data_IF_433019443194
#
_entry.id   IF_433019443194
#
_cell.length_a   1.000
_cell.length_b   1.000
_cell.length_c   1.000
_cell.angle_alpha   90.00
_cell.angle_beta   90.00
_cell.angle_gamma   90.00
#
_symmetry.space_group_name_H-M   'P 1'
#
loop_
_entity.id
_entity.type
_entity.pdbx_description
1 polymer ?
#
# COMPACT_ATOMS: atom_id res chain seq x y z
N UNK A 1 13.16 -20.78 100.38
CA UNK A 1 13.42 -21.60 99.13
C UNK A 1 13.08 -20.95 97.71
N UNK A 2 13.57 -20.14 97.10
CA UNK A 2 13.35 -19.10 95.87
C UNK A 2 13.56 -20.35 94.40
N UNK A 3 12.29 -20.61 94.19
CA UNK A 3 12.27 -21.25 92.35
C UNK A 3 12.88 -19.93 91.68
N UNK A 4 14.12 -20.98 91.16
CA UNK A 4 14.46 -20.13 89.88
C UNK A 4 13.93 -20.89 88.61
N UNK A 5 13.22 -20.06 87.85
CA UNK A 5 12.58 -19.72 86.80
C UNK A 5 13.61 -20.35 85.72
N UNK A 6 13.37 -21.35 85.14
CA UNK A 6 13.59 -21.83 83.86
C UNK A 6 13.12 -20.73 82.56
N UNK A 7 14.20 -19.95 81.81
CA UNK A 7 14.01 -18.69 80.69
C UNK A 7 13.30 -19.73 79.52
N UNK A 8 12.74 -19.39 78.84
CA UNK A 8 11.65 -19.90 77.74
C UNK A 8 11.83 -19.25 76.50
N UNK A 9 13.12 -18.99 76.16
CA UNK A 9 13.46 -18.47 75.08
C UNK A 9 14.24 -19.81 74.31
N UNK A 10 14.91 -20.45 74.76
CA UNK A 10 15.06 -22.00 73.02
C UNK A 10 13.68 -22.20 72.81
N UNK A 11 12.85 -22.28 73.90
CA UNK A 11 11.32 -23.26 73.15
C UNK A 11 10.67 -22.37 72.14
N UNK A 12 10.44 -21.22 72.44
CA UNK A 12 10.12 -20.07 71.45
C UNK A 12 10.86 -20.03 69.94
N UNK A 13 12.03 -20.63 70.11
CA UNK A 13 13.49 -20.35 69.04
C UNK A 13 12.83 -21.54 68.15
N UNK A 14 12.54 -22.81 69.08
CA UNK A 14 12.37 -24.18 68.33
C UNK A 14 11.49 -23.98 67.62
N UNK A 15 10.46 -24.12 68.25
CA UNK A 15 8.60 -23.46 68.06
C UNK A 15 8.42 -22.71 66.59
N UNK A 16 9.62 -21.53 66.72
CA UNK A 16 9.42 -20.65 65.28
C UNK A 16 10.28 -21.17 64.24
N UNK A 17 11.07 -21.83 64.73
CA UNK A 17 11.96 -22.77 63.16
C UNK A 17 10.96 -24.10 62.59
N UNK A 18 10.57 -24.79 63.75
CA UNK A 18 9.32 -25.73 63.12
C UNK A 18 8.09 -24.95 62.72
N UNK A 19 7.63 -24.30 63.02
CA UNK A 19 6.60 -23.27 62.00
C UNK A 19 6.91 -22.57 60.73
N UNK A 20 8.34 -21.91 60.84
CA UNK A 20 8.49 -21.46 59.89
C UNK A 20 9.13 -22.84 58.85
N UNK A 21 9.32 -23.70 58.95
CA UNK A 21 10.12 -25.16 58.00
C UNK A 21 8.48 -25.66 57.55
N UNK A 22 7.54 -25.73 58.10
CA UNK A 22 6.22 -26.11 57.34
C UNK A 22 5.61 -25.30 56.70
N UNK A 23 5.59 -24.25 56.61
CA UNK A 23 4.97 -23.00 55.75
C UNK A 23 5.92 -22.55 54.36
N UNK A 24 6.61 -23.28 53.11
CA UNK A 24 6.99 -23.10 52.03
C UNK A 24 6.19 -24.11 51.34
N UNK A 25 5.10 -24.01 51.63
CA UNK A 25 4.45 -25.67 50.37
C UNK A 25 4.28 -23.89 49.18
N UNK A 26 5.42 -24.41 48.34
CA UNK A 26 4.95 -23.61 46.96
C UNK A 26 3.48 -23.61 46.32
N UNK A 27 3.54 -22.03 45.83
CA UNK A 27 2.23 -21.30 45.89
C UNK A 27 1.49 -22.19 44.27
N UNK A 28 2.23 -23.38 43.51
CA UNK A 28 2.07 -23.98 42.85
C UNK A 28 0.86 -25.56 43.47
N UNK A 29 1.24 -25.63 44.91
CA UNK A 29 0.65 -26.86 44.82
C UNK A 29 -1.05 -26.61 45.62
N UNK A 30 -1.43 -25.34 45.46
CA UNK A 30 -2.66 -24.91 46.27
C UNK A 30 -3.62 -24.55 44.23
N UNK A 31 -3.29 -24.84 43.53
CA UNK A 31 -3.66 -24.52 41.67
C UNK A 31 -4.49 -25.84 41.90
N UNK A 32 -5.68 -25.58 41.95
CA UNK A 32 -6.68 -26.41 41.53
C UNK A 32 -6.00 -27.81 39.99
N UNK A 33 -5.89 -28.93 40.33
CA UNK A 33 -5.29 -29.70 39.41
C UNK A 33 -5.69 -29.84 38.10
N UNK A 34 -6.82 -29.30 37.96
CA UNK A 34 -7.42 -29.08 36.24
C UNK A 34 -6.59 -28.02 35.99
N UNK A 35 -6.42 -27.06 36.76
CA UNK A 35 -5.76 -25.82 36.09
C UNK A 35 -4.35 -25.71 35.52
N UNK A 36 -3.43 -26.79 36.24
CA UNK A 36 -1.93 -27.02 35.72
C UNK A 36 -1.99 -28.23 34.71
N UNK A 37 -3.39 -28.99 34.74
CA UNK A 37 -3.70 -29.59 33.08
C UNK A 37 -3.79 -28.79 32.13
N UNK A 38 -4.10 -28.06 31.92
CA UNK A 38 -4.97 -26.99 31.08
C UNK A 38 -3.56 -26.18 30.89
N UNK A 39 -2.47 -25.77 32.27
CA UNK A 39 -1.44 -25.25 31.49
C UNK A 39 -0.65 -26.09 31.08
N UNK A 40 -0.20 -27.10 30.86
CA UNK A 40 0.81 -28.28 30.33
C UNK A 40 0.06 -28.07 28.72
N UNK A 41 -1.54 -28.45 28.56
CA UNK A 41 -1.87 -28.50 27.38
C UNK A 41 -1.69 -27.70 26.65
N UNK A 42 -1.98 -26.36 26.92
CA UNK A 42 -1.86 -24.72 26.60
C UNK A 42 -0.10 -24.88 25.99
N UNK A 43 1.17 -25.13 26.77
CA UNK A 43 2.24 -25.23 25.96
C UNK A 43 2.45 -26.16 25.48
N UNK A 44 2.18 -27.07 25.43
CA UNK A 44 1.89 -28.00 24.13
C UNK A 44 1.49 -27.88 23.18
N UNK A 45 0.15 -27.56 23.07
CA UNK A 45 -0.45 -26.46 21.84
C UNK A 45 0.70 -25.58 21.55
N UNK A 46 1.03 -24.67 21.97
CA UNK A 46 2.07 -23.84 21.81
C UNK A 46 3.33 -24.14 21.19
N UNK A 47 3.81 -25.40 21.32
CA UNK A 47 5.25 -25.74 21.20
C UNK A 47 5.04 -26.20 19.73
N UNK A 48 3.62 -27.17 19.55
CA UNK A 48 3.09 -27.53 18.43
C UNK A 48 3.09 -26.72 17.05
N UNK A 49 2.09 -25.28 17.44
CA UNK A 49 2.45 -24.32 16.64
C UNK A 49 3.96 -23.59 16.26
N UNK A 50 4.13 -23.75 17.02
CA UNK A 50 5.67 -22.74 16.68
C UNK A 50 6.57 -24.14 15.94
N UNK A 51 6.30 -25.67 16.44
CA UNK A 51 6.99 -26.59 15.36
C UNK A 51 6.69 -26.55 13.85
N UNK A 52 4.81 -26.46 13.88
CA UNK A 52 4.87 -26.31 12.44
C UNK A 52 5.34 -24.92 11.83
N UNK A 53 5.05 -23.38 12.75
CA UNK A 53 5.12 -22.59 12.14
C UNK A 53 6.99 -22.53 11.94
N UNK A 54 7.52 -23.16 12.36
CA UNK A 54 8.90 -23.20 11.95
C UNK A 54 9.30 -23.84 10.48
N UNK A 55 8.44 -25.26 10.72
CA UNK A 55 8.44 -25.93 9.35
C UNK A 55 7.86 -25.20 7.89
N UNK A 56 7.37 -24.60 7.96
CA UNK A 56 6.50 -23.92 6.90
C UNK A 56 7.35 -22.75 6.28
N UNK A 57 8.03 -22.17 7.47
CA UNK A 57 9.32 -21.33 7.25
C UNK A 57 10.93 -21.53 6.77
N UNK A 58 10.97 -22.83 7.02
CA UNK A 58 12.69 -23.63 7.35
C UNK A 58 12.50 -24.36 5.91
N UNK A 59 11.70 -25.17 5.90
CA UNK A 59 11.56 -26.53 4.46
C UNK A 59 11.91 -26.35 3.51
N UNK A 60 12.85 -26.74 2.79
CA UNK A 60 13.13 -26.53 1.01
C UNK A 60 12.03 -26.41 0.24
N UNK A 61 10.91 -27.31 0.57
CA UNK A 61 9.42 -27.58 -0.31
C UNK A 61 8.43 -26.49 -0.40
N UNK A 62 9.11 -25.63 0.52
CA UNK A 62 7.99 -24.26 -0.17
C UNK A 62 8.81 -23.36 -0.69
N UNK A 63 9.96 -22.99 -1.14
CA UNK A 63 11.01 -22.77 -1.80
C UNK A 63 10.26 -22.24 -3.20
N UNK A 64 9.82 -21.49 -3.47
CA UNK A 64 9.26 -20.58 -5.24
C UNK A 64 10.63 -21.89 -6.04
N UNK A 65 10.01 -22.06 -6.64
CA UNK A 65 10.59 -23.05 -7.51
C UNK A 65 9.98 -22.55 -8.76
N UNK A 66 7.87 -22.13 -9.14
CA UNK A 66 7.91 -21.45 -10.00
C UNK A 66 7.10 -20.78 -10.10
N UNK A 67 7.11 -19.29 -11.00
CA UNK A 67 6.40 -17.83 -10.90
C UNK A 67 5.73 -18.26 -11.85
N UNK A 68 4.07 -17.83 -11.71
CA UNK A 68 3.19 -17.65 -13.04
C UNK A 68 2.72 -16.01 -12.78
N UNK A 69 2.86 -15.53 -13.76
CA UNK A 69 2.48 -14.03 -14.27
C UNK A 69 0.87 -13.81 -15.04
N UNK A 70 0.37 -13.46 -14.39
CA UNK A 70 -1.18 -13.13 -14.99
C UNK A 70 -1.38 -11.70 -14.75
N UNK A 71 -1.94 -11.17 -16.29
CA UNK A 71 -2.23 -9.67 -16.17
C UNK A 71 -3.29 -9.54 -16.38
N UNK A 72 -4.42 -8.97 -15.50
CA UNK A 72 -5.75 -8.73 -15.07
C UNK A 72 -6.61 -8.92 -16.36
N UNK A 73 -5.87 -7.51 -17.14
CA UNK A 73 -6.30 -6.34 -17.82
C UNK A 73 -6.06 -7.19 -19.46
N UNK A 74 -5.44 -8.12 -19.94
CA UNK A 74 -4.95 -8.61 -21.07
C UNK A 74 -4.66 -9.88 -20.73
N UNK A 75 -5.08 -10.56 -22.29
CA UNK A 75 -4.92 -12.37 -22.03
C UNK A 75 -3.13 -12.83 -22.32
N UNK A 76 -2.33 -11.65 -22.28
CA UNK A 76 -1.18 -12.01 -22.77
C UNK A 76 0.12 -12.43 -21.18
N UNK A 77 0.40 -13.36 -21.52
CA UNK A 77 1.58 -13.83 -20.34
C UNK A 77 2.89 -12.42 -20.77
N UNK A 78 2.96 -11.82 -19.21
CA UNK A 78 4.69 -11.34 -19.19
C UNK A 78 5.74 -12.20 -18.56
N UNK A 79 6.90 -12.05 -19.79
CA UNK A 79 7.53 -12.91 -19.62
C UNK A 79 8.25 -13.16 -18.18
N UNK A 80 8.10 -14.37 -17.99
CA UNK A 80 8.75 -14.60 -16.49
C UNK A 80 9.62 -14.18 -15.58
N UNK A 81 10.73 -13.41 -16.92
CA UNK A 81 12.38 -13.77 -16.12
C UNK A 81 12.14 -12.31 -15.24
N UNK A 82 11.47 -11.35 -15.13
CA UNK A 82 10.84 -10.11 -14.33
C UNK A 82 10.88 -10.83 -12.64
N UNK A 83 10.54 -12.01 -12.61
CA UNK A 83 10.75 -12.30 -11.17
C UNK A 83 11.23 -13.43 -10.22
N UNK A 84 12.71 -13.64 -11.51
CA UNK A 84 13.71 -14.34 -11.06
C UNK A 84 14.53 -14.30 -9.87
N UNK A 85 14.82 -13.14 -9.41
CA UNK A 85 14.88 -12.80 -7.83
C UNK A 85 14.07 -13.01 -6.68
N UNK A 86 12.91 -13.75 -6.94
CA UNK A 86 12.28 -14.13 -5.91
C UNK A 86 12.14 -16.31 -5.75
N UNK A 87 12.83 -16.66 -7.26
CA UNK A 87 13.13 -18.02 -7.17
C UNK A 87 13.80 -18.29 -5.87
N UNK A 88 13.83 -19.74 -5.44
CA UNK A 88 14.32 -19.76 -3.61
C UNK A 88 14.13 -19.35 -2.65
N UNK A 89 13.58 -18.05 -2.96
CA UNK A 89 12.91 -17.59 -1.39
C UNK A 89 11.86 -18.48 -1.28
N UNK A 90 11.37 -18.24 0.25
CA UNK A 90 10.22 -19.24 0.94
C UNK A 90 9.12 -18.38 0.60
N UNK A 91 8.29 -19.11 -0.19
CA UNK A 91 6.40 -18.74 -0.21
C UNK A 91 5.86 -17.91 0.76
N UNK A 92 6.14 -18.35 2.13
CA UNK A 92 5.73 -17.80 3.15
C UNK A 92 6.31 -16.51 3.91
N UNK A 93 7.29 -16.18 3.49
CA UNK A 93 8.46 -15.01 4.09
C UNK A 93 7.78 -14.03 2.65
N UNK A 94 7.54 -14.20 1.39
CA UNK A 94 7.38 -12.93 0.48
C UNK A 94 5.86 -12.34 1.09
N UNK A 95 5.98 -10.95 1.64
CA UNK A 95 5.03 -10.41 1.52
C UNK A 95 4.28 -9.33 0.35
N UNK A 96 3.56 -8.96 0.29
CA UNK A 96 2.82 -8.25 -0.78
C UNK A 96 3.66 -6.70 -1.24
N UNK A 97 4.34 -6.42 -0.11
CA UNK A 97 5.43 -4.77 -0.28
C UNK A 97 6.74 -5.31 -0.82
N UNK A 98 7.44 -6.77 -0.74
CA UNK A 98 8.81 -7.31 -0.75
C UNK A 98 8.42 -7.03 -2.46
N UNK A 99 7.35 -7.42 -3.17
CA UNK A 99 6.99 -7.76 -4.78
C UNK A 99 6.60 -6.74 -5.38
N UNK A 100 5.63 -5.52 -4.66
CA UNK A 100 5.22 -4.36 -5.26
C UNK A 100 5.95 -3.21 -4.90
N UNK A 101 6.97 -3.54 -4.01
CA UNK A 101 8.48 -2.35 -4.58
C UNK A 101 9.05 -2.60 -5.11
N UNK A 102 9.24 -4.28 -5.83
CA UNK A 102 10.11 -4.86 -6.97
C UNK A 102 9.57 -4.05 -8.26
N UNK A 103 8.06 -4.07 -8.14
CA UNK A 103 8.07 -3.68 -9.70
C UNK A 103 7.66 -2.24 -9.98
N UNK A 104 7.55 -1.42 -7.94
CA UNK A 104 7.48 -0.10 -8.56
C UNK A 104 8.53 0.54 -8.93
N UNK A 105 9.53 -0.01 -8.58
CA UNK A 105 11.13 0.54 -8.60
C UNK A 105 11.36 0.20 -10.10
N UNK A 106 11.10 -1.11 -10.33
CA UNK A 106 11.72 -1.79 -11.92
C UNK A 106 10.93 -1.74 -13.28
N UNK A 107 9.45 -1.72 -12.75
CA UNK A 107 8.86 -1.53 -14.07
C UNK A 107 7.56 -0.16 -13.76
N UNK A 108 7.88 0.83 -14.54
CA UNK A 108 6.74 1.55 -14.20
C UNK A 108 5.04 1.35 -15.01
N UNK A 109 5.03 -0.03 -16.02
CA UNK A 109 3.96 -0.20 -16.64
C UNK A 109 3.17 -0.96 -16.32
N UNK A 110 3.49 -1.90 -14.94
CA UNK A 110 2.42 -2.93 -14.61
C UNK A 110 2.20 -2.25 -12.87
N UNK A 111 1.09 -2.13 -12.12
CA UNK A 111 0.76 -2.49 -10.57
C UNK A 111 0.60 -3.87 -10.60
N UNK A 112 0.81 -3.89 -8.81
CA UNK A 112 0.17 -5.62 -8.44
C UNK A 112 -0.78 -5.10 -8.16
N UNK A 113 -1.46 -6.73 -8.69
CA UNK A 113 -2.88 -6.35 -7.68
C UNK A 113 -3.59 -7.28 -6.72
N UNK A 114 -2.73 -8.66 -7.02
CA UNK A 114 -2.91 -9.79 -6.16
C UNK A 114 -1.17 -10.38 -6.16
N UNK A 115 -1.48 -11.14 -4.79
CA UNK A 115 -0.31 -12.14 -4.46
C UNK A 115 -1.11 -13.80 -4.21
N UNK A 116 -0.91 -15.00 -4.86
CA UNK A 116 -1.43 -15.75 -4.64
C UNK A 116 -0.74 -17.06 -4.46
N UNK A 117 -0.28 -17.34 -3.29
CA UNK A 117 1.08 -18.57 -2.86
C UNK A 117 -0.15 -20.15 -3.18
N UNK A 118 0.58 -20.89 -3.87
CA UNK A 118 0.11 -22.35 -4.67
C UNK A 118 1.04 -22.92 -4.18
N UNK A 119 0.68 -23.72 -3.04
CA UNK A 119 1.26 -24.64 -2.46
C UNK A 119 1.59 -26.14 -3.19
N UNK A 120 2.92 -26.62 -3.29
CA UNK A 120 3.97 -26.26 -2.16
C UNK A 120 5.03 -25.33 -2.99
N UNK A 121 4.95 -24.77 -3.93
CA UNK A 121 6.17 -24.35 -4.75
C UNK A 121 6.11 -23.12 -5.68
N UNK A 122 4.81 -23.10 -5.94
CA UNK A 122 4.06 -21.67 -6.40
C UNK A 122 3.57 -20.75 -6.33
N UNK A 123 4.75 -19.52 -6.99
CA UNK A 123 4.58 -18.09 -6.33
C UNK A 123 3.34 -17.77 -7.82
N UNK A 124 1.99 -17.33 -7.66
CA UNK A 124 1.41 -16.89 -8.65
C UNK A 124 1.24 -14.92 -8.81
N UNK A 125 1.52 -14.22 -9.65
CA UNK A 125 1.26 -12.75 -8.93
C UNK A 125 0.24 -12.30 -10.19
N UNK A 126 -0.75 -11.65 -9.78
CA UNK A 126 -1.87 -11.01 -10.37
C UNK A 126 -1.32 -9.47 -10.26
N UNK A 127 -0.96 -8.93 -11.97
CA UNK A 127 -0.68 -7.47 -12.36
C UNK A 127 -1.81 -7.05 -12.80
N UNK A 128 -1.99 -5.69 -13.17
CA UNK A 128 -2.71 -5.24 -14.02
C UNK A 128 -1.49 -4.02 -15.03
N UNK A 129 -1.77 -3.58 -15.85
CA UNK A 129 -1.09 -2.59 -16.68
C UNK A 129 -2.00 -1.26 -16.33
N UNK A 130 -0.62 -0.63 -15.78
CA UNK A 130 -1.15 0.79 -15.25
C UNK A 130 -1.22 1.64 -16.75
N UNK A 131 -2.78 2.25 -16.49
CA UNK A 131 -3.50 3.04 -18.14
C UNK A 131 -2.69 4.39 -17.78
N UNK A 132 -1.86 5.06 -18.67
CA UNK A 132 -1.24 6.67 -18.66
C UNK A 132 -2.31 7.80 -18.67
N UNK A 133 -2.80 8.88 -18.34
CA UNK A 133 -3.45 9.53 -17.97
C UNK A 133 -3.15 10.71 -18.77
N UNK A 134 -1.72 11.35 -18.07
CA UNK A 134 -1.48 12.45 -18.36
C UNK A 134 -0.02 12.52 -18.55
N UNK A 135 0.62 13.19 -19.12
CA UNK A 135 1.99 13.35 -19.43
C UNK A 135 2.40 15.11 -19.30
N UNK A 136 3.16 14.87 -17.98
CA UNK A 136 3.57 16.29 -17.43
C UNK A 136 5.22 16.70 -17.92
N UNK A 137 5.20 17.43 -18.78
CA UNK A 137 6.48 17.94 -19.12
C UNK A 137 7.21 17.48 -20.02
N UNK A 138 6.91 16.22 -20.50
CA UNK A 138 7.15 15.16 -21.17
C UNK A 138 8.31 14.09 -20.37
N UNK A 139 8.38 14.22 -19.23
CA UNK A 139 9.10 13.75 -18.38
C UNK A 139 8.45 12.63 -17.09
N UNK A 140 7.21 12.84 -17.14
CA UNK A 140 6.23 12.55 -15.61
C UNK A 140 4.90 12.16 -16.62
N UNK A 141 4.86 10.81 -15.62
CA UNK A 141 3.38 10.10 -16.54
C UNK A 141 2.73 10.07 -14.86
N UNK A 142 1.56 10.12 -15.09
CA UNK A 142 0.62 10.02 -14.51
C UNK A 142 -0.49 8.70 -14.42
N UNK A 143 -0.57 7.69 -13.82
CA UNK A 143 -1.36 6.53 -14.19
C UNK A 143 -3.21 6.80 -13.90
N UNK A 144 -3.56 5.62 -13.87
CA UNK A 144 -5.04 5.90 -13.72
C UNK A 144 -5.22 5.11 -12.15
N UNK A 145 -4.25 4.46 -11.80
CA UNK A 145 -3.69 4.22 -10.20
C UNK A 145 -3.44 5.73 -9.63
N UNK A 146 -3.60 6.99 -10.35
CA UNK A 146 -3.07 8.42 -9.54
C UNK A 146 -1.14 7.85 -9.51
N UNK A 147 -0.61 6.79 -9.69
CA UNK A 147 0.40 6.42 -9.55
C UNK A 147 1.66 7.71 -10.32
N UNK A 148 2.72 8.30 -9.84
CA UNK A 148 3.71 8.44 -10.94
C UNK A 148 5.02 8.23 -11.14
N UNK A 149 5.10 7.98 -12.33
CA UNK A 149 6.49 7.33 -12.90
C UNK A 149 7.49 7.72 -14.28
N UNK A 150 8.52 7.85 -14.01
CA UNK A 150 8.94 8.32 -15.14
C UNK A 150 8.68 8.31 -16.60
N UNK A 151 8.73 8.91 -17.47
CA UNK A 151 7.77 8.42 -19.30
C UNK A 151 9.19 7.68 -19.86
N UNK A 152 8.16 6.84 -20.37
CA UNK A 152 8.62 5.51 -21.10
C UNK A 152 7.82 5.48 -22.81
N UNK A 153 8.57 5.25 -23.82
CA UNK A 153 8.25 5.72 -24.97
C UNK A 153 6.93 5.20 -25.51
N UNK A 154 6.44 3.31 -24.06
CA UNK A 154 5.86 2.58 -24.58
C UNK A 154 4.36 3.20 -23.92
N UNK A 155 4.32 4.35 -23.55
CA UNK A 155 3.22 4.93 -22.63
C UNK A 155 2.39 6.23 -23.59
N UNK A 156 1.29 5.19 -24.17
CA UNK A 156 0.10 5.57 -25.44
C UNK A 156 -1.12 5.70 -24.93
N UNK A 157 -1.73 7.17 -25.56
CA UNK A 157 -3.28 7.54 -24.96
C UNK A 157 -2.75 8.55 -23.77
N UNK A 158 -2.28 10.00 -23.95
CA UNK A 158 -2.74 10.68 -22.64
C UNK A 158 -2.87 12.22 -22.73
N UNK A 159 -3.01 12.64 -21.56
CA UNK A 159 -3.16 14.57 -22.26
C UNK A 159 -1.82 14.91 -21.56
N UNK A 160 -1.01 15.74 -22.91
CA UNK A 160 -0.06 16.46 -22.26
C UNK A 160 -0.45 17.61 -21.31
N UNK A 161 0.67 17.48 -20.11
CA UNK A 161 0.11 18.66 -19.37
C UNK A 161 1.58 19.68 -19.32
N UNK A 162 1.48 21.08 -19.45
CA UNK A 162 3.46 21.66 -18.86
C UNK A 162 2.36 22.42 -17.55
N UNK A 163 3.26 21.94 -17.03
CA UNK A 163 3.72 23.10 -15.32
C UNK A 163 4.92 23.27 -15.29
N UNK A 164 5.09 24.28 -14.18
CA UNK A 164 6.51 24.77 -13.83
C UNK A 164 6.92 24.32 -12.42
N UNK A 165 7.17 22.68 -12.57
CA UNK A 165 7.06 21.74 -11.40
C UNK A 165 8.16 21.00 -12.19
N UNK A 166 9.40 20.53 -11.77
CA UNK A 166 10.67 19.73 -11.99
C UNK A 166 10.33 18.47 -11.63
N UNK A 167 9.94 18.06 -9.85
CA UNK A 167 9.69 16.30 -9.45
C UNK A 167 8.63 16.74 -8.97
N UNK A 168 7.59 15.64 -9.56
CA UNK A 168 6.36 15.08 -9.63
C UNK A 168 6.50 13.70 -8.64
N UNK A 169 5.79 13.72 -7.63
CA UNK A 169 5.80 12.50 -6.35
C UNK A 169 4.31 12.16 -6.56
N UNK A 170 3.47 13.31 -6.99
CA UNK A 170 1.87 12.97 -6.55
C UNK A 170 0.99 13.82 -7.57
N UNK A 171 -0.08 13.65 -7.75
CA UNK A 171 -0.94 14.36 -8.73
C UNK A 171 -1.41 15.84 -8.20
N UNK A 172 -0.92 15.64 -6.30
CA UNK A 172 -1.30 17.15 -5.55
C UNK A 172 -0.06 17.98 -5.89
N UNK A 173 1.13 17.40 -6.15
CA UNK A 173 1.76 18.56 -6.43
C UNK A 173 1.75 19.41 -7.34
N UNK A 174 0.77 19.37 -8.41
CA UNK A 174 0.04 20.32 -9.28
C UNK A 174 -1.08 20.94 -9.02
N UNK A 175 -0.90 22.36 -8.70
CA UNK A 175 -1.87 23.17 -8.33
C UNK A 175 -3.69 22.71 -8.91
N UNK A 176 -4.57 22.55 -8.34
CA UNK A 176 -5.94 22.38 -8.63
C UNK A 176 -5.99 21.43 -9.75
N UNK A 177 -4.89 20.67 -10.28
CA UNK A 177 -5.25 19.27 -10.67
C UNK A 177 -6.09 18.09 -10.33
N UNK A 178 -5.79 17.89 -8.11
CA UNK A 178 -6.67 17.11 -7.92
C UNK A 178 -8.21 17.35 -8.06
N UNK A 179 -8.60 18.81 -8.21
CA UNK A 179 -9.85 19.28 -8.17
C UNK A 179 -10.61 18.82 -9.37
N UNK A 180 -9.85 18.36 -10.73
CA UNK A 180 -10.28 18.76 -11.93
C UNK A 180 -10.11 17.62 -12.79
N UNK A 181 -9.20 16.45 -12.12
CA UNK A 181 -8.84 15.19 -12.97
C UNK A 181 -9.97 14.36 -13.53
N UNK A 182 -10.72 14.10 -12.42
CA UNK A 182 -11.88 13.60 -13.24
C UNK A 182 -12.75 13.96 -14.25
N UNK A 183 -12.79 15.24 -14.06
CA UNK A 183 -13.84 15.47 -14.91
C UNK A 183 -13.48 15.79 -16.27
N UNK A 184 -11.86 16.33 -16.03
CA UNK A 184 -10.86 15.95 -17.67
C UNK A 184 -10.57 14.76 -18.10
N UNK A 185 -11.04 13.67 -17.14
CA UNK A 185 -10.79 12.34 -17.84
C UNK A 185 -12.31 11.55 -18.00
N UNK A 186 -13.52 12.11 -17.40
CA UNK A 186 -14.86 11.60 -18.42
C UNK A 186 -14.65 12.45 -19.64
N UNK A 187 -14.17 13.72 -19.76
CA UNK A 187 -14.31 14.14 -21.11
C UNK A 187 -12.87 14.47 -22.12
N UNK A 188 -12.14 13.18 -22.13
CA UNK A 188 -11.13 13.16 -22.65
C UNK A 188 -11.17 13.62 -23.94
N UNK A 189 -12.35 12.56 -24.56
CA UNK A 189 -12.11 13.16 -26.01
C UNK A 189 -12.30 13.82 -26.72
N UNK A 190 -12.39 15.07 -26.07
CA UNK A 190 -12.75 16.34 -26.52
C UNK A 190 -11.29 17.65 -25.61
N UNK A 191 -10.45 17.23 -24.87
CA UNK A 191 -9.19 17.20 -23.94
C UNK A 191 -8.11 17.30 -24.88
N UNK A 192 -7.50 18.68 -25.85
CA UNK A 192 -6.13 18.16 -26.21
C UNK A 192 -5.40 18.13 -25.20
N UNK A 193 -5.05 19.37 -24.26
CA UNK A 193 -4.00 19.49 -23.53
C UNK A 193 -4.28 20.58 -22.37
N UNK A 194 -3.59 20.58 -21.38
CA UNK A 194 -3.20 21.40 -20.47
C UNK A 194 -2.36 22.18 -20.15
N UNK A 195 -2.15 23.46 -19.70
CA UNK A 195 -0.93 24.29 -19.31
C UNK A 195 -1.22 24.68 -17.59
N UNK A 196 -0.25 24.84 -16.60
CA UNK A 196 -0.62 24.86 -15.04
C UNK A 196 0.60 26.14 -15.06
N UNK A 197 -0.16 27.51 -14.81
CA UNK A 197 1.07 28.64 -14.76
C UNK A 197 0.54 29.20 -13.69
N UNK A 198 1.29 28.57 -12.33
CA UNK A 198 0.90 29.62 -10.99
C UNK A 198 -0.16 28.96 -10.38
N UNK A 199 -1.41 29.77 -10.49
CA UNK A 199 -2.50 29.68 -10.00
C UNK A 199 -3.69 29.46 -11.26
N UNK A 200 -3.20 29.27 -12.55
CA UNK A 200 -3.90 29.63 -13.59
C UNK A 200 -4.04 28.25 -14.06
N UNK A 201 -5.36 27.70 -15.00
CA UNK A 201 -5.78 25.94 -15.04
C UNK A 201 -5.61 26.62 -16.50
N UNK A 202 -4.96 26.41 -17.88
CA UNK A 202 -5.25 26.20 -19.36
C UNK A 202 -5.64 25.31 -20.22
N UNK A 203 -6.71 24.94 -20.62
CA UNK A 203 -7.29 23.51 -21.19
C UNK A 203 -7.49 24.15 -22.04
N UNK A 204 -6.95 23.42 -22.88
CA UNK A 204 -7.13 23.46 -24.29
C UNK A 204 -7.97 22.10 -25.59
N UNK A 205 -8.51 22.49 -25.85
CA UNK A 205 -10.11 21.55 -26.81
C UNK A 205 -9.10 20.80 -27.94
N UNK A 206 -9.74 19.86 -28.19
CA UNK A 206 -9.65 19.26 -29.94
C UNK A 206 -9.81 20.31 -30.87
N UNK A 207 -11.47 20.67 -30.77
CA UNK A 207 -11.31 22.37 -31.05
C UNK A 207 -10.97 23.35 -31.61
N UNK A 208 -9.69 23.49 -30.62
CA UNK A 208 -8.92 24.61 -30.56
C UNK A 208 -8.78 25.40 -29.63
N UNK A 209 -10.49 25.60 -28.72
CA UNK A 209 -10.99 26.36 -27.92
C UNK A 209 -10.06 26.12 -26.42
N UNK A 210 -10.53 27.68 -26.17
CA UNK A 210 -9.27 27.76 -24.71
C UNK A 210 -10.44 27.51 -23.66
N UNK A 211 -10.00 27.00 -22.37
CA UNK A 211 -11.08 27.35 -21.26
C UNK A 211 -9.93 27.66 -20.24
N UNK A 212 -9.85 28.85 -19.53
CA UNK A 212 -9.30 29.27 -18.01
C UNK A 212 -10.10 29.37 -17.19
N UNK A 213 -9.37 28.66 -16.49
CA UNK A 213 -10.24 28.39 -15.12
C UNK A 213 -9.06 29.01 -13.31
N UNK A 214 -8.78 29.03 -12.32
CA UNK A 214 -8.60 29.09 -11.54
C UNK A 214 -8.15 28.03 -10.51
N UNK A 215 -6.65 27.69 -9.96
CA UNK A 215 -6.91 26.59 -9.10
C UNK A 215 -8.07 26.67 -7.60
N UNK A 216 -8.48 25.36 -7.71
CA UNK A 216 -9.77 25.00 -6.56
C UNK A 216 -11.05 25.23 -6.96
N UNK A 217 -11.31 26.34 -8.43
CA UNK A 217 -12.84 26.18 -9.03
C UNK A 217 -13.03 24.88 -9.65
N UNK A 218 -14.13 24.60 -9.68
CA UNK A 218 -14.45 23.82 -10.46
C UNK A 218 -14.77 24.02 -11.88
N UNK A 219 -14.76 22.74 -12.49
CA UNK A 219 -14.39 22.73 -13.86
C UNK A 219 -15.86 22.54 -14.63
N UNK A 220 -16.24 23.91 -15.33
CA UNK A 220 -17.25 24.20 -16.54
C UNK A 220 -17.42 22.84 -17.30
N UNK A 221 -18.86 23.00 -17.79
CA UNK A 221 -18.97 21.95 -18.55
C UNK A 221 -18.30 21.65 -19.71
N UNK A 222 -17.35 21.11 -20.20
CA UNK A 222 -16.55 20.97 -21.16
C UNK A 222 -17.63 20.84 -22.52
N UNK A 223 -18.49 20.10 -22.44
CA UNK A 223 -19.09 19.46 -23.57
C UNK A 223 -20.33 20.91 -24.20
N UNK A 224 -20.59 21.65 -23.54
CA UNK A 224 -20.93 23.09 -23.61
C UNK A 224 -20.15 24.17 -24.26
N UNK A 225 -18.99 24.18 -23.21
CA UNK A 225 -17.79 25.08 -24.16
C UNK A 225 -17.65 24.65 -25.38
N UNK A 226 -17.75 23.00 -25.46
CA UNK A 226 -17.02 22.49 -27.04
C UNK A 226 -18.28 22.96 -28.04
N UNK A 227 -19.43 23.12 -27.66
CA UNK A 227 -20.48 23.53 -28.46
C UNK A 227 -20.22 24.73 -28.97
N UNK A 228 -20.10 25.79 -27.93
CA UNK A 228 -20.51 27.36 -27.97
C UNK A 228 -19.60 27.95 -28.86
N UNK A 229 -20.15 29.65 -29.34
CA UNK A 229 -19.41 29.94 -30.37
C UNK A 229 -17.87 30.71 -30.04
N UNK A 230 -18.34 30.92 -28.65
CA UNK A 230 -17.00 31.29 -28.11
C UNK A 230 -15.38 30.71 -28.55
N UNK A 231 -14.24 30.92 -28.66
CA UNK A 231 -13.00 30.59 -28.62
C UNK A 231 -12.38 30.81 -27.62
N UNK A 232 -12.69 31.67 -26.65
CA UNK A 232 -12.31 31.63 -25.44
C UNK A 232 -13.10 31.95 -24.09
N UNK A 233 -12.72 31.06 -23.18
CA UNK A 233 -13.56 31.08 -21.73
C UNK A 233 -13.37 31.14 -20.36
N UNK A 234 -13.06 32.34 -20.00
CA UNK A 234 -12.44 32.32 -18.78
C UNK A 234 -13.53 32.77 -17.70
N UNK A 235 -13.01 31.68 -16.46
CA UNK A 235 -14.42 31.43 -15.90
C UNK A 235 -13.24 31.90 -14.27
N UNK A 236 -12.08 32.92 -14.49
CA UNK A 236 -11.96 32.82 -13.34
C UNK A 236 -12.12 33.63 -12.17
N UNK A 237 -12.81 34.78 -12.88
CA UNK A 237 -13.69 35.50 -12.90
C UNK A 237 -15.07 35.55 -12.16
N UNK A 238 -16.27 36.56 -11.36
CA UNK A 238 -17.72 35.35 -10.32
C UNK A 238 -18.38 36.08 -11.98
N UNK A 239 -17.76 36.63 -12.98
CA UNK A 239 -18.64 36.91 -14.66
C UNK A 239 -17.23 36.11 -15.14
N UNK A 240 -18.16 35.34 -15.79
CA UNK A 240 -17.14 34.84 -16.96
C UNK A 240 -17.16 35.59 -18.01
N UNK A 241 -15.74 35.72 -18.55
CA UNK A 241 -15.24 36.25 -19.36
C UNK A 241 -15.18 35.58 -20.68
N UNK A 242 -16.48 35.74 -22.08
CA UNK A 242 -16.27 35.38 -23.38
C UNK A 242 -15.79 36.14 -24.44
N UNK A 243 -14.76 35.90 -25.08
CA UNK A 243 -14.57 36.16 -26.43
C UNK A 243 -14.70 35.38 -27.49
N UNK A 244 -15.63 36.31 -28.34
CA UNK A 244 -15.90 35.93 -29.88
C UNK A 244 -15.04 36.81 -30.60
N UNK A 245 -14.76 35.98 -31.47
CA UNK A 245 -13.70 36.20 -32.75
C UNK A 245 -14.72 36.94 -33.76
#
# INVERSE_FOLDING_TARGET
>A
MKLKSYSNKGDHLYRNYIMKSKKKKSFISKLPYMAIRFFYLFIIIFLIVLGISYFFKTNSIFKVKNIKIVVANEKTSIDSNILRSFKGKNLNSLTYKDISEYYDNKNSEYGLRNIQRQLPSTLKVVLYRRLPIFLVNKEWVINNDLSVYHYTEKCVNYIPIKAEICDIKSIFDIPGLPTIHKNILKNRDIVKSMSFEGQNIYIRLKNRKLIVISAGQSLPSLKDAFKSDYKVLDFRFNNAIYVKK
#
